data_IF_511416100991
#
_entry.id   IF_511416100991
#
_cell.length_a   1.000
_cell.length_b   1.000
_cell.length_c   1.000
_cell.angle_alpha   90.00
_cell.angle_beta   90.00
_cell.angle_gamma   90.00
#
_symmetry.space_group_name_H-M   'P 1'
#
loop_
_entity.id
_entity.type
_entity.pdbx_description
1 polymer ?
#
# COMPACT_ATOMS: atom_id res chain seq x y z
N UNK A 1 35.50 36.16 -37.28
CA UNK A 1 34.50 35.73 -37.23
C UNK A 1 34.18 34.67 -38.22
N UNK A 2 33.24 33.06 -37.86
CA UNK A 2 31.68 33.21 -37.88
C UNK A 2 31.65 32.39 -36.83
N UNK A 3 30.75 32.43 -36.77
CA UNK A 3 29.52 31.89 -35.72
C UNK A 3 29.28 30.73 -35.34
N UNK A 4 29.32 30.29 -33.90
CA UNK A 4 29.25 29.14 -33.17
C UNK A 4 27.67 29.06 -33.50
N UNK A 5 27.07 28.13 -34.24
CA UNK A 5 26.08 26.82 -34.89
C UNK A 5 25.76 26.37 -33.09
N UNK A 6 24.39 26.75 -32.64
CA UNK A 6 23.60 25.78 -31.82
C UNK A 6 23.46 24.74 -32.42
N UNK A 7 23.90 23.40 -31.31
CA UNK A 7 23.24 22.25 -31.27
C UNK A 7 21.66 22.19 -31.04
N UNK A 8 20.98 21.69 -32.21
CA UNK A 8 19.76 21.21 -32.52
C UNK A 8 19.29 20.23 -30.73
N UNK A 9 18.30 20.82 -30.50
CA UNK A 9 17.61 19.18 -29.67
C UNK A 9 17.57 17.95 -30.15
N UNK A 10 17.97 16.68 -29.79
CA UNK A 10 17.94 15.58 -30.35
C UNK A 10 16.44 15.25 -30.27
N UNK A 11 16.04 14.32 -31.18
CA UNK A 11 14.17 14.54 -31.23
C UNK A 11 13.39 13.69 -29.67
N UNK A 12 14.75 12.70 -29.06
CA UNK A 12 14.28 12.43 -27.53
C UNK A 12 13.90 13.47 -26.61
N UNK A 13 15.27 14.80 -26.77
CA UNK A 13 15.16 15.89 -25.92
C UNK A 13 13.74 16.92 -26.58
N UNK A 14 13.30 16.92 -27.66
CA UNK A 14 12.02 17.43 -27.99
C UNK A 14 10.45 16.79 -27.04
N UNK A 15 11.05 15.75 -27.92
CA UNK A 15 9.81 14.58 -27.38
C UNK A 15 9.65 14.52 -25.76
N UNK A 16 11.13 14.53 -24.35
CA UNK A 16 11.11 15.09 -23.21
C UNK A 16 10.18 16.09 -22.74
N UNK A 17 10.52 17.45 -23.53
CA UNK A 17 10.21 18.37 -23.59
C UNK A 17 8.68 18.78 -23.66
N UNK A 18 7.83 17.92 -24.73
CA UNK A 18 6.58 17.45 -24.93
C UNK A 18 6.03 17.19 -23.92
N UNK A 19 6.38 16.76 -22.83
CA UNK A 19 5.86 15.73 -21.90
C UNK A 19 5.63 16.52 -20.81
N UNK A 20 5.87 17.94 -20.36
CA UNK A 20 6.15 17.81 -18.83
C UNK A 20 5.45 19.47 -18.61
N UNK A 21 4.09 19.40 -19.26
CA UNK A 21 3.54 21.15 -19.02
C UNK A 21 1.85 20.43 -18.55
N UNK A 22 1.78 20.84 -17.45
CA UNK A 22 0.10 21.01 -16.80
C UNK A 22 0.26 22.09 -15.40
N UNK A 23 -1.26 21.81 -15.37
CA UNK A 23 -1.35 23.08 -14.31
C UNK A 23 -2.64 22.01 -13.08
N UNK A 24 -3.41 23.01 -12.07
CA UNK A 24 -3.96 22.50 -11.13
C UNK A 24 -5.25 23.36 -11.67
N UNK A 25 -6.17 22.85 -10.76
CA UNK A 25 -7.42 23.46 -10.35
C UNK A 25 -7.98 24.32 -9.38
N UNK A 26 -8.21 25.23 -9.44
CA UNK A 26 -8.72 26.91 -8.41
C UNK A 26 -8.43 25.84 -6.94
N UNK A 27 -8.79 24.72 -6.76
CA UNK A 27 -8.66 23.68 -5.08
C UNK A 27 -7.96 23.18 -5.00
N UNK A 28 -6.81 23.16 -6.09
CA UNK A 28 -5.48 22.44 -5.79
C UNK A 28 -5.44 21.05 -6.49
N UNK A 29 -6.43 20.17 -7.13
CA UNK A 29 -6.36 18.83 -7.28
C UNK A 29 -5.66 18.71 -8.49
N UNK A 30 -5.55 17.64 -8.99
CA UNK A 30 -4.91 17.04 -10.25
C UNK A 30 -5.64 16.75 -11.01
N UNK A 31 -6.54 17.36 -12.59
CA UNK A 31 -6.88 17.21 -13.17
C UNK A 31 -7.19 16.34 -14.37
N UNK A 32 -5.76 15.84 -14.42
CA UNK A 32 -6.03 15.00 -15.69
C UNK A 32 -4.44 14.27 -16.02
N UNK A 33 -4.27 13.12 -16.41
CA UNK A 33 -3.40 12.08 -16.51
C UNK A 33 -3.70 11.98 -17.90
N UNK A 34 -2.94 12.30 -18.66
CA UNK A 34 -2.91 12.55 -20.18
C UNK A 34 -2.94 13.83 -20.65
N UNK A 35 -1.87 14.74 -21.44
CA UNK A 35 -1.18 15.70 -21.72
C UNK A 35 -2.24 16.15 -22.60
N UNK A 36 -2.35 17.68 -22.91
CA UNK A 36 -2.15 18.59 -23.37
C UNK A 36 -2.45 19.91 -22.82
N UNK A 37 -1.38 20.98 -22.69
CA UNK A 37 -1.72 22.81 -22.98
C UNK A 37 -1.74 23.03 -21.73
N UNK A 38 -0.24 24.09 -21.14
CA UNK A 38 -0.06 24.62 -19.83
C UNK A 38 1.04 25.31 -19.94
N UNK A 39 0.86 26.58 -19.55
CA UNK A 39 2.09 27.71 -19.29
C UNK A 39 3.23 26.94 -18.82
N UNK A 40 4.91 27.36 -19.17
CA UNK A 40 5.60 27.17 -18.40
C UNK A 40 5.71 27.89 -17.17
N UNK A 41 5.85 26.39 -15.73
CA UNK A 41 6.28 26.79 -14.53
C UNK A 41 5.90 25.62 -13.28
N UNK A 42 4.83 25.05 -13.68
CA UNK A 42 4.11 23.90 -12.27
C UNK A 42 4.47 22.80 -12.53
N UNK A 43 4.98 22.02 -13.69
CA UNK A 43 4.55 20.50 -13.93
C UNK A 43 6.46 19.92 -13.98
N UNK A 44 7.17 21.15 -14.09
CA UNK A 44 8.67 20.45 -14.20
C UNK A 44 8.99 19.11 -13.18
N UNK A 45 8.69 18.71 -11.87
CA UNK A 45 9.30 18.01 -10.86
C UNK A 45 8.64 17.26 -10.91
N UNK A 46 8.11 16.71 -11.49
CA UNK A 46 6.78 15.42 -11.24
C UNK A 46 7.43 14.17 -12.06
N UNK A 47 8.35 14.48 -13.16
CA UNK A 47 8.08 13.07 -13.89
C UNK A 47 9.11 12.30 -12.92
N UNK A 48 8.83 11.06 -13.46
CA UNK A 48 9.28 9.54 -12.62
C UNK A 48 8.79 8.55 -13.67
N UNK A 49 10.25 7.53 -14.42
CA UNK A 49 9.82 6.71 -15.17
C UNK A 49 9.92 6.03 -13.93
N UNK A 50 8.75 4.79 -14.31
CA UNK A 50 9.11 3.58 -13.08
C UNK A 50 9.06 2.50 -14.38
N UNK A 51 9.98 2.38 -14.20
CA UNK A 51 11.26 1.26 -15.16
C UNK A 51 10.57 0.39 -14.64
N UNK A 52 9.58 -0.60 -13.95
CA UNK A 52 8.85 -1.57 -13.16
C UNK A 52 8.05 -3.09 -14.00
N UNK A 53 9.23 -3.81 -14.80
CA UNK A 53 8.35 -5.03 -15.63
C UNK A 53 7.94 -5.97 -14.43
N UNK A 54 6.69 -6.91 -14.89
CA UNK A 54 6.04 -8.31 -14.62
C UNK A 54 6.47 -8.38 -13.36
N UNK A 55 4.84 -9.03 -12.95
CA UNK A 55 3.79 -8.88 -13.44
C UNK A 55 2.93 -7.75 -13.14
N UNK A 56 2.67 -7.32 -12.48
CA UNK A 56 1.77 -5.66 -11.80
C UNK A 56 2.82 -4.65 -12.30
N UNK A 57 2.62 -4.13 -13.33
CA UNK A 57 3.05 -2.74 -14.05
C UNK A 57 2.09 -2.30 -12.58
N UNK A 58 3.43 -1.05 -12.19
CA UNK A 58 2.61 0.11 -11.19
C UNK A 58 2.46 1.10 -11.86
N UNK A 59 1.56 1.86 -12.09
CA UNK A 59 0.93 3.32 -12.45
C UNK A 59 1.12 4.60 -11.43
N UNK A 60 0.92 5.84 -11.55
CA UNK A 60 1.66 6.21 -12.95
C UNK A 60 3.13 6.08 -13.51
N UNK A 61 2.79 6.26 -15.05
CA UNK A 61 4.11 5.53 -15.74
C UNK A 61 5.33 6.69 -15.88
N UNK A 62 5.03 7.94 -15.68
CA UNK A 62 5.68 8.85 -16.40
C UNK A 62 5.53 10.68 -15.41
N UNK A 63 4.13 10.33 -14.67
CA UNK A 63 3.90 11.56 -13.88
C UNK A 63 3.69 11.02 -12.16
N UNK A 64 4.39 11.85 -10.99
CA UNK A 64 3.72 11.22 -9.80
C UNK A 64 4.06 13.03 -8.94
N UNK A 65 2.79 13.20 -8.99
CA UNK A 65 2.60 14.47 -7.70
C UNK A 65 2.91 13.75 -6.85
N UNK A 66 2.77 14.82 -5.80
CA UNK A 66 3.73 14.70 -4.57
C UNK A 66 2.79 15.49 -3.77
N UNK A 67 1.76 15.18 -2.43
CA UNK A 67 1.18 16.73 -1.40
C UNK A 67 1.94 15.67 0.00
N UNK A 68 2.01 17.14 0.66
CA UNK A 68 2.98 16.64 1.83
C UNK A 68 1.91 16.99 2.53
N UNK A 69 1.73 16.23 3.76
CA UNK A 69 1.66 16.98 5.12
C UNK A 69 1.99 16.52 6.13
N UNK A 70 2.33 18.15 6.89
CA UNK A 70 2.64 18.01 8.80
C UNK A 70 1.68 17.44 9.76
N UNK A 71 1.77 16.03 10.28
CA UNK A 71 1.11 15.44 10.88
C UNK A 71 1.33 15.85 12.46
N UNK A 72 2.65 16.10 12.76
CA UNK A 72 3.25 16.45 13.88
C UNK A 72 4.01 17.59 13.70
N UNK A 73 3.71 18.81 14.13
CA UNK A 73 4.35 20.08 13.83
C UNK A 73 5.80 20.18 14.28
N UNK A 74 6.96 20.37 13.21
CA UNK A 74 8.37 20.36 13.22
C UNK A 74 8.67 18.74 13.55
N UNK A 75 7.86 17.92 13.49
CA UNK A 75 8.12 16.64 13.80
C UNK A 75 7.93 14.99 12.52
N UNK A 76 6.77 15.25 12.38
CA UNK A 76 6.27 14.07 11.36
C UNK A 76 5.65 14.40 10.51
N UNK A 77 6.37 14.36 9.09
CA UNK A 77 5.48 14.68 8.04
C UNK A 77 5.20 13.38 6.95
N UNK A 78 4.25 13.41 6.44
CA UNK A 78 3.43 12.70 5.58
C UNK A 78 3.50 13.15 3.83
N UNK A 79 4.01 12.56 3.03
CA UNK A 79 4.18 12.57 1.90
C UNK A 79 3.32 11.63 0.98
N UNK A 80 2.39 11.93 0.46
CA UNK A 80 1.59 11.13 -0.56
C UNK A 80 2.08 10.87 -2.25
N UNK A 81 1.56 9.92 -2.71
CA UNK A 81 1.55 9.87 -3.80
C UNK A 81 0.55 8.99 -4.75
N UNK A 82 0.06 8.91 -6.20
CA UNK A 82 -1.22 8.42 -6.59
C UNK A 82 -0.04 6.69 -7.30
N UNK A 83 -1.08 5.89 -6.56
CA UNK A 83 -0.53 4.49 -6.91
C UNK A 83 -1.54 3.56 -7.48
N UNK A 84 -1.63 3.36 -8.71
CA UNK A 84 -2.49 2.41 -10.23
C UNK A 84 -2.08 0.99 -10.37
N UNK A 85 -2.39 0.26 -10.68
CA UNK A 85 -2.60 -0.87 -10.80
C UNK A 85 -2.36 -0.76 -12.62
N UNK A 86 -1.28 -0.44 -13.29
CA UNK A 86 -1.18 0.04 -14.78
C UNK A 86 -2.16 -0.85 -15.69
N UNK A 87 -2.97 -0.54 -16.43
CA UNK A 87 -3.87 -1.45 -17.11
C UNK A 87 -5.37 -1.08 -16.11
N UNK A 88 -5.47 -1.41 -15.35
CA UNK A 88 -6.79 -0.91 -14.42
C UNK A 88 -7.00 0.15 -14.01
N UNK A 89 -8.23 0.76 -14.30
CA UNK A 89 -8.38 2.58 -13.62
C UNK A 89 -8.72 2.33 -12.79
N UNK A 90 -7.72 1.53 -11.58
CA UNK A 90 -7.82 2.28 -10.18
C UNK A 90 -6.50 2.69 -9.73
N UNK A 91 -6.61 3.36 -8.53
CA UNK A 91 -5.46 4.07 -8.02
C UNK A 91 -5.93 4.21 -6.48
N UNK A 92 -5.00 4.17 -5.52
CA UNK A 92 -4.76 4.55 -4.06
C UNK A 92 -4.10 5.05 -3.94
N UNK A 93 -3.72 6.06 -2.49
CA UNK A 93 -2.75 6.75 -2.14
C UNK A 93 -1.73 5.20 -1.94
N UNK A 94 -0.40 6.21 -1.92
CA UNK A 94 0.74 5.19 -1.48
C UNK A 94 1.09 6.47 -0.35
N UNK A 95 1.78 6.14 0.26
CA UNK A 95 2.23 6.91 1.45
C UNK A 95 3.80 7.04 2.35
N UNK A 96 4.18 7.58 2.57
CA UNK A 96 5.89 7.76 2.85
C UNK A 96 5.58 8.80 3.99
N UNK A 97 6.25 8.26 5.50
CA UNK A 97 5.94 8.75 6.34
C UNK A 97 7.51 9.26 6.71
N UNK A 98 7.76 10.85 7.60
CA UNK A 98 8.84 11.13 7.70
C UNK A 98 9.00 11.37 9.09
N UNK A 99 10.05 11.05 10.18
CA UNK A 99 9.87 11.48 11.25
C UNK A 99 11.68 12.38 11.77
N UNK A 100 11.51 13.25 11.92
CA UNK A 100 12.79 14.26 12.50
C UNK A 100 12.98 13.48 13.89
N UNK A 101 14.12 13.05 13.90
CA UNK A 101 14.84 12.72 15.06
C UNK A 101 15.28 13.56 16.12
N UNK A 102 15.85 13.11 17.27
CA UNK A 102 16.63 13.76 18.04
C UNK A 102 18.61 14.09 17.94
N UNK A 103 18.45 12.72 16.93
CA UNK A 103 20.13 13.52 15.92
C UNK A 103 20.29 14.89 15.28
N UNK A 104 18.90 14.79 15.02
CA UNK A 104 18.92 16.04 13.57
C UNK A 104 18.42 15.51 12.37
N UNK A 105 18.54 13.98 12.07
CA UNK A 105 18.50 13.39 11.05
C UNK A 105 17.07 12.95 10.67
N UNK A 106 16.46 12.81 9.53
CA UNK A 106 14.84 12.14 9.41
C UNK A 106 14.95 10.68 9.51
N UNK A 107 14.29 9.91 9.43
CA UNK A 107 14.28 8.70 9.76
C UNK A 107 12.52 8.13 8.42
N UNK A 108 12.57 7.44 7.74
CA UNK A 108 12.16 7.46 6.74
C UNK A 108 11.01 5.99 6.22
N UNK A 109 9.79 6.26 6.54
CA UNK A 109 9.25 4.89 6.42
C UNK A 109 8.13 4.23 5.03
N UNK A 110 8.31 3.31 4.49
CA UNK A 110 7.86 3.36 3.28
C UNK A 110 8.54 4.54 2.38
N UNK A 111 9.29 4.76 1.94
CA UNK A 111 9.56 5.27 0.97
C UNK A 111 8.69 5.25 -0.50
N UNK A 112 8.37 6.87 -0.97
CA UNK A 112 7.50 6.68 -2.35
C UNK A 112 8.73 7.31 -3.66
N UNK A 113 7.77 7.09 -4.40
CA UNK A 113 8.72 7.52 -6.07
C UNK A 113 9.80 8.74 -5.49
N UNK A 114 10.97 8.80 -5.92
CA UNK A 114 11.89 9.83 -5.58
C UNK A 114 11.70 11.16 -6.76
N UNK A 115 10.54 11.39 -7.33
CA UNK A 115 10.36 12.33 -7.98
C UNK A 115 11.08 13.60 -7.54
N UNK A 116 11.16 14.98 -8.15
CA UNK A 116 12.42 15.84 -8.21
C UNK A 116 11.39 16.88 -7.02
N UNK A 117 10.02 16.78 -7.14
CA UNK A 117 8.94 17.22 -6.42
C UNK A 117 9.18 16.71 -4.42
N UNK A 118 8.92 15.26 -4.89
CA UNK A 118 9.41 14.66 -3.74
C UNK A 118 10.31 14.97 -2.65
N UNK A 119 11.26 15.29 -3.69
CA UNK A 119 12.87 15.58 -2.83
C UNK A 119 12.93 16.88 -2.54
N UNK A 120 12.62 17.70 -3.16
CA UNK A 120 12.61 19.41 -2.96
C UNK A 120 11.81 19.58 -1.56
N UNK A 121 10.90 18.56 -1.81
CA UNK A 121 9.92 18.81 -0.41
C UNK A 121 10.54 18.39 0.93
N UNK A 122 11.37 17.01 0.82
CA UNK A 122 12.01 16.52 1.62
C UNK A 122 13.54 17.32 2.16
N UNK A 123 13.71 17.91 1.11
CA UNK A 123 14.98 18.88 1.39
C UNK A 123 14.81 20.36 2.36
N UNK A 124 13.25 20.80 1.86
CA UNK A 124 12.99 22.05 2.36
C UNK A 124 12.94 21.49 4.48
N UNK A 125 12.71 20.42 4.83
CA UNK A 125 12.61 19.93 6.05
C UNK A 125 13.92 20.57 6.86
N UNK A 126 15.24 20.56 5.85
CA UNK A 126 16.78 21.64 6.40
C UNK A 126 17.12 20.27 7.32
N UNK A 127 17.44 19.09 7.40
CA UNK A 127 17.60 17.61 7.51
C UNK A 127 18.06 16.83 6.54
N UNK A 128 19.06 16.07 6.98
CA UNK A 128 19.51 14.89 6.24
C UNK A 128 18.90 13.77 6.64
N UNK A 129 18.71 12.95 5.54
CA UNK A 129 18.00 11.33 5.55
C UNK A 129 18.81 10.68 6.16
N UNK A 130 18.79 10.05 7.59
CA UNK A 130 19.59 9.23 8.11
C UNK A 130 19.38 7.67 7.91
N UNK A 131 18.14 7.48 7.99
CA UNK A 131 17.74 6.08 7.68
C UNK A 131 16.10 5.93 6.47
N UNK A 132 16.30 4.83 5.94
CA UNK A 132 15.13 4.60 5.50
C UNK A 132 14.79 3.11 5.36
N UNK A 133 13.41 3.22 6.22
CA UNK A 133 12.78 1.93 6.17
C UNK A 133 12.06 1.20 5.41
N UNK A 134 12.15 -0.22 4.98
CA UNK A 134 10.93 -0.77 4.19
C UNK A 134 10.64 -1.85 5.04
N UNK A 135 8.75 -1.38 5.23
CA UNK A 135 8.09 -1.73 6.41
C UNK A 135 7.60 -2.84 5.85
N UNK A 136 7.52 -3.03 4.93
CA UNK A 136 6.60 -4.28 4.10
C UNK A 136 7.53 -5.17 3.01
N UNK A 137 7.19 -6.22 2.65
CA UNK A 137 7.64 -7.10 1.67
C UNK A 137 6.76 -7.06 0.44
N UNK A 138 5.50 -6.12 0.75
CA UNK A 138 4.81 -5.47 -0.76
C UNK A 138 5.49 -4.84 -1.48
N UNK A 139 5.12 -5.63 -3.26
CA UNK A 139 5.83 -4.86 -4.33
C UNK A 139 5.75 -3.36 -4.22
N UNK A 140 4.62 -2.68 -3.90
CA UNK A 140 4.58 -1.07 -4.48
C UNK A 140 5.06 -0.61 -3.16
N UNK A 141 5.24 -0.95 -2.01
CA UNK A 141 6.16 -0.31 -1.12
C UNK A 141 7.61 -0.21 -1.31
N UNK A 142 8.57 -1.09 -2.27
CA UNK A 142 9.47 -1.77 -1.76
C UNK A 142 10.37 -1.45 -3.27
N UNK A 143 9.45 -0.80 -3.94
CA UNK A 143 10.06 -0.78 -5.77
C UNK A 143 10.72 0.85 -5.49
N UNK A 144 10.31 1.41 -4.51
CA UNK A 144 10.82 2.78 -4.43
C UNK A 144 11.87 2.81 -3.60
N UNK A 145 12.37 1.92 -2.90
CA UNK A 145 13.45 1.70 -1.77
C UNK A 145 14.88 2.18 -2.66
N UNK A 146 15.23 1.04 -3.82
CA UNK A 146 16.42 1.26 -5.19
C UNK A 146 16.59 2.56 -5.69
N UNK A 147 15.73 3.60 -5.90
CA UNK A 147 15.67 4.75 -6.30
C UNK A 147 15.99 5.97 -5.06
N UNK A 148 15.05 5.54 -3.99
CA UNK A 148 15.36 6.12 -2.86
C UNK A 148 16.85 6.31 -2.07
N UNK A 149 17.00 4.89 -2.20
CA UNK A 149 18.51 4.95 -1.59
C UNK A 149 19.65 5.54 -2.42
N UNK A 150 19.76 5.50 -3.60
CA UNK A 150 20.56 6.15 -4.57
C UNK A 150 20.44 7.84 -4.51
N UNK A 151 19.40 7.92 -4.19
CA UNK A 151 19.48 9.30 -4.01
C UNK A 151 19.70 9.92 -2.55
N UNK A 152 19.67 9.49 -1.60
CA UNK A 152 20.11 9.08 -0.36
C UNK A 152 20.88 8.16 0.08
N UNK A 153 22.35 8.38 -0.47
CA UNK A 153 23.49 7.27 -0.44
C UNK A 153 24.04 7.03 1.11
N UNK A 154 24.05 7.89 1.47
CA UNK A 154 24.51 8.19 3.56
C UNK A 154 23.52 7.42 4.41
N UNK A 155 22.23 7.60 3.58
CA UNK A 155 21.44 6.87 4.73
C UNK A 155 21.38 5.02 4.65
N UNK A 156 21.25 4.52 6.02
CA UNK A 156 21.02 3.25 6.46
C UNK A 156 19.91 2.93 6.17
N UNK A 157 20.63 2.00 5.13
CA UNK A 157 19.00 0.95 5.03
C UNK A 157 18.37 0.34 6.03
N UNK A 158 17.11 -0.21 6.54
CA UNK A 158 16.61 -0.96 7.28
C UNK A 158 15.36 -1.82 6.92
N UNK A 159 15.47 -2.98 7.06
CA UNK A 159 14.10 -3.93 6.42
C UNK A 159 13.52 -4.94 7.79
N UNK A 160 12.29 -4.81 7.01
CA UNK A 160 11.12 -5.53 8.20
C UNK A 160 12.13 -7.40 7.69
N UNK A 161 11.78 -8.26 8.85
CA UNK A 161 12.43 -9.71 8.62
C UNK A 161 11.71 -10.17 7.18
N UNK A 162 12.03 -11.59 6.44
CA UNK A 162 11.75 -12.37 5.32
C UNK A 162 11.06 -11.51 4.47
N UNK A 163 11.96 -10.60 3.34
CA UNK A 163 11.70 -9.74 2.29
C UNK A 163 11.89 -10.87 1.33
N UNK A 164 10.60 -10.92 0.08
CA UNK A 164 10.39 -11.95 -0.80
C UNK A 164 10.01 -11.11 -1.81
N UNK A 165 10.21 -11.70 -3.25
CA UNK A 165 10.14 -11.07 -4.57
C UNK A 165 9.24 -12.22 -4.92
N UNK A 166 8.24 -11.89 -5.49
CA UNK A 166 7.55 -12.13 -6.76
C UNK A 166 7.99 -12.64 -7.86
N UNK A 167 8.01 -13.39 -8.93
CA UNK A 167 7.96 -15.11 -8.01
C UNK A 167 9.17 -15.84 -7.95
N UNK A 168 9.89 -15.22 -7.70
CA UNK A 168 11.12 -16.24 -7.20
C UNK A 168 12.02 -14.86 -5.78
N UNK A 169 12.47 -15.64 -4.82
CA UNK A 169 13.07 -15.00 -3.78
C UNK A 169 14.20 -14.53 -4.13
N UNK A 170 14.13 -13.36 -4.74
CA UNK A 170 15.37 -12.69 -5.31
C UNK A 170 16.09 -11.49 -3.70
N UNK A 171 17.70 -12.22 -3.39
CA UNK A 171 18.24 -11.30 -2.77
C UNK A 171 17.98 -10.12 -2.87
N UNK A 172 17.90 -8.79 -1.71
CA UNK A 172 17.90 -7.85 -1.36
C UNK A 172 18.80 -7.17 -3.08
N UNK A 173 19.97 -6.90 -3.02
CA UNK A 173 21.00 -7.07 -3.99
C UNK A 173 20.62 -6.77 -5.56
N UNK A 174 19.97 -8.03 -5.49
CA UNK A 174 19.06 -8.08 -6.97
C UNK A 174 18.05 -7.20 -7.56
N UNK A 175 17.12 -6.29 -6.03
CA UNK A 175 16.21 -5.75 -6.18
C UNK A 175 17.15 -4.16 -6.09
N UNK A 176 18.63 -3.98 -6.03
CA UNK A 176 19.17 -2.63 -6.37
C UNK A 176 18.91 -2.38 -4.42
N UNK A 177 18.65 -3.09 -3.42
CA UNK A 177 18.84 -2.91 -2.18
C UNK A 177 19.65 -3.09 -1.56
N UNK A 178 21.03 -2.21 -1.33
CA UNK A 178 22.08 -2.56 -1.07
C UNK A 178 22.49 -2.19 0.62
N UNK A 179 23.22 -2.51 1.29
CA UNK A 179 23.43 -2.99 2.62
C UNK A 179 22.55 -2.70 3.80
N UNK A 180 21.38 -3.02 3.35
CA UNK A 180 20.12 -3.10 4.27
C UNK A 180 20.77 -4.39 5.42
N UNK A 181 19.92 -3.73 6.62
CA UNK A 181 20.36 -4.27 8.21
C UNK A 181 18.71 -4.87 7.77
N UNK A 182 19.17 -6.24 8.20
CA UNK A 182 17.24 -6.88 8.88
C UNK A 182 16.60 -6.61 10.23
N UNK A 183 15.79 -5.98 10.50
CA UNK A 183 15.35 -5.70 11.80
C UNK A 183 14.92 -6.97 12.57
N UNK A 184 14.86 -7.20 14.30
CA UNK A 184 14.71 -8.32 14.84
C UNK A 184 13.17 -8.46 14.71
N UNK A 185 12.33 -8.97 15.25
CA UNK A 185 10.66 -9.21 15.26
C UNK A 185 10.58 -8.03 16.05
N UNK A 186 11.42 -7.38 17.02
CA UNK A 186 10.67 -6.81 18.10
C UNK A 186 11.94 -6.12 18.90
N UNK A 187 11.59 -5.05 19.26
CA UNK A 187 12.48 -3.54 19.87
C UNK A 187 12.82 -4.14 21.19
N UNK A 188 11.92 -4.88 21.67
CA UNK A 188 12.41 -5.19 22.76
C UNK A 188 13.63 -7.02 22.81
N UNK A 189 13.70 -7.42 21.34
CA UNK A 189 14.85 -8.38 21.34
C UNK A 189 16.29 -8.02 21.31
N UNK A 190 16.80 -7.00 21.95
CA UNK A 190 17.94 -6.29 22.45
C UNK A 190 18.62 -5.78 21.03
N UNK A 191 17.89 -5.45 20.12
CA UNK A 191 18.33 -4.98 19.11
C UNK A 191 19.12 -3.70 18.75
N UNK A 192 20.23 -3.32 18.84
CA UNK A 192 20.84 -1.70 18.89
C UNK A 192 20.19 -0.98 17.39
N UNK A 193 19.05 -0.37 17.50
CA UNK A 193 19.08 0.67 16.29
C UNK A 193 18.95 1.77 16.90
N UNK A 194 19.79 3.10 15.91
CA UNK A 194 19.76 3.70 16.62
C UNK A 194 18.45 5.38 17.62
N UNK A 195 17.59 5.04 16.48
CA UNK A 195 16.67 5.36 17.04
C UNK A 195 15.85 4.83 18.51
N UNK A 196 16.59 3.57 19.02
CA UNK A 196 15.28 2.80 20.03
C UNK A 196 14.65 3.56 21.01
N UNK A 197 15.56 4.97 21.50
CA UNK A 197 14.65 5.53 22.68
C UNK A 197 13.46 6.52 22.02
N UNK A 198 13.20 7.28 21.05
CA UNK A 198 12.18 7.74 19.65
C UNK A 198 11.11 6.90 19.71
N UNK A 199 11.49 5.65 18.48
CA UNK A 199 10.79 4.42 17.55
C UNK A 199 11.00 3.47 18.19
N UNK A 200 9.99 2.79 18.69
CA UNK A 200 9.35 1.29 19.12
C UNK A 200 9.25 0.33 17.85
N UNK A 201 9.39 -0.99 17.82
CA UNK A 201 8.37 -1.47 16.19
C UNK A 201 8.46 -3.11 17.30
N UNK A 202 7.16 -3.63 16.27
CA UNK A 202 6.72 -4.73 16.71
C UNK A 202 6.71 -5.45 15.09
N UNK A 203 7.23 -6.18 14.84
CA UNK A 203 7.29 -7.11 13.21
C UNK A 203 6.41 -8.37 13.01
N UNK A 204 5.58 -8.30 12.53
CA UNK A 204 4.83 -9.48 11.85
C UNK A 204 5.51 -10.35 10.75
N UNK A 205 5.69 -11.33 10.63
CA UNK A 205 6.54 -12.24 9.85
C UNK A 205 5.95 -13.81 9.72
N UNK A 206 5.28 -13.88 9.04
CA UNK A 206 4.20 -15.08 9.11
C UNK A 206 4.66 -16.04 7.12
N UNK A 207 4.36 -17.19 7.18
CA UNK A 207 4.38 -17.94 5.65
C UNK A 207 2.83 -17.96 5.53
N UNK A 208 2.26 -16.88 4.32
CA UNK A 208 0.87 -17.78 4.26
C UNK A 208 0.94 -18.09 2.65
N UNK A 209 0.18 -19.18 2.78
CA UNK A 209 0.59 -20.15 1.31
C UNK A 209 1.96 -20.31 1.04
N UNK A 210 2.43 -19.76 -0.14
CA UNK A 210 3.51 -19.87 -0.83
C UNK A 210 4.61 -18.54 -0.55
N UNK A 211 4.19 -17.90 -0.13
CA UNK A 211 4.91 -15.97 -0.02
C UNK A 211 4.97 -15.65 1.20
N UNK A 212 5.45 -15.45 1.55
CA UNK A 212 5.57 -14.63 3.39
C UNK A 212 4.84 -13.55 3.40
N UNK A 213 4.48 -12.97 4.80
CA UNK A 213 3.80 -11.84 4.56
C UNK A 213 4.74 -11.26 5.80
N UNK A 214 5.44 -9.78 5.68
CA UNK A 214 5.80 -8.90 6.67
C UNK A 214 5.48 -7.63 6.26
N UNK A 215 5.46 -6.95 7.91
CA UNK A 215 5.05 -5.76 7.97
C UNK A 215 5.57 -5.66 9.10
N UNK A 216 6.23 -4.03 9.22
CA UNK A 216 6.48 -3.76 11.02
C UNK A 216 5.41 -2.46 11.33
N UNK A 217 4.74 -2.65 12.84
CA UNK A 217 4.28 -1.55 13.00
C UNK A 217 5.39 -0.96 14.21
N UNK A 218 5.61 0.61 13.76
CA UNK A 218 6.73 1.69 14.09
C UNK A 218 5.77 2.29 15.37
N UNK A 219 6.28 2.53 16.52
CA UNK A 219 5.47 3.37 17.46
C UNK A 219 6.62 4.66 18.07
N UNK A 220 6.38 6.07 17.29
CA UNK A 220 6.85 7.08 17.61
C UNK A 220 5.93 7.65 19.18
N UNK A 221 7.31 7.62 20.11
CA UNK A 221 6.99 7.91 21.87
C UNK A 221 6.81 8.83 21.85
N UNK A 222 7.06 9.96 21.76
CA UNK A 222 7.01 11.52 21.63
C UNK A 222 5.69 11.90 21.03
N UNK A 223 4.93 11.74 20.57
CA UNK A 223 3.98 12.10 19.77
C UNK A 223 2.39 10.90 19.75
N UNK A 224 3.04 9.86 20.39
CA UNK A 224 2.00 8.92 20.93
C UNK A 224 1.26 8.19 19.48
N UNK A 225 2.43 8.30 18.29
CA UNK A 225 1.70 8.17 16.73
C UNK A 225 2.53 6.39 16.45
N UNK A 226 1.35 5.69 16.08
CA UNK A 226 1.60 4.58 15.25
C UNK A 226 1.37 4.66 13.83
N UNK A 227 2.74 3.91 13.15
CA UNK A 227 3.02 3.61 11.69
C UNK A 227 2.80 2.39 11.79
N UNK A 228 2.24 2.16 10.46
CA UNK A 228 1.38 0.92 9.48
C UNK A 228 1.49 1.10 8.34
N UNK A 229 1.32 -0.32 7.53
CA UNK A 229 1.51 0.03 6.47
C UNK A 229 0.53 -0.05 5.74
N UNK A 230 0.37 -1.76 5.79
CA UNK A 230 -1.21 -2.22 5.23
C UNK A 230 -1.58 -3.35 6.09
N UNK A 231 -1.53 -2.79 7.19
CA UNK A 231 -2.02 -3.66 8.38
C UNK A 231 -3.95 -3.33 8.31
N UNK A 232 -3.73 -1.67 8.98
CA UNK A 232 -5.01 -1.37 8.71
C UNK A 232 -5.08 -0.22 7.60
N UNK A 233 -6.39 0.59 7.25
CA UNK A 233 -6.65 1.01 6.39
C UNK A 233 -7.94 2.12 7.72
N UNK A 234 -7.55 3.28 6.89
CA UNK A 234 -8.91 3.94 7.14
C UNK A 234 -9.75 4.70 5.71
N UNK A 235 -11.11 4.29 5.56
CA UNK A 235 -11.55 4.68 4.02
C UNK A 235 -11.91 6.03 4.47
N UNK A 236 -11.50 7.48 3.33
CA UNK A 236 -12.19 8.44 3.96
C UNK A 236 -13.54 8.84 2.89
N UNK A 237 -14.76 9.12 3.02
CA UNK A 237 -15.82 9.29 2.43
C UNK A 237 -15.56 10.40 0.95
N UNK A 238 -14.35 11.20 0.84
CA UNK A 238 -13.73 12.30 0.37
C UNK A 238 -12.75 11.57 -0.66
N UNK A 239 -12.36 11.43 -1.99
CA UNK A 239 -11.82 11.19 -2.26
C UNK A 239 -10.37 11.89 -1.69
N UNK A 240 -9.01 11.05 -1.13
CA UNK A 240 -8.06 11.95 -1.32
C UNK A 240 -7.59 12.48 -2.05
N UNK A 241 -7.09 14.15 -1.95
CA UNK A 241 -6.54 15.06 -2.79
C UNK A 241 -5.08 14.59 -4.01
N UNK A 242 -5.07 13.50 -3.68
CA UNK A 242 -3.95 12.62 -4.46
C UNK A 242 -3.93 12.33 -5.68
N UNK A 243 -5.37 11.81 -5.26
CA UNK A 243 -6.14 10.66 -6.85
C UNK A 243 -6.07 11.87 -7.30
N UNK A 244 -6.01 11.55 -8.88
CA UNK A 244 -6.34 12.02 -9.78
C UNK A 244 -7.71 12.34 -10.27
N UNK A 245 -8.17 13.68 -10.30
CA UNK A 245 -9.48 13.82 -10.65
C UNK A 245 -10.41 13.15 -11.92
N UNK A 246 -9.23 13.87 -12.78
CA UNK A 246 -10.30 12.79 -14.52
C UNK A 246 -10.26 11.52 -14.17
N UNK A 247 -9.43 10.28 -13.44
CA UNK A 247 -9.54 9.09 -13.14
C UNK A 247 -10.83 8.64 -12.32
N UNK A 248 -11.06 9.74 -11.28
CA UNK A 248 -12.43 9.18 -10.72
C UNK A 248 -13.52 9.75 -11.31
N UNK A 249 -13.65 10.84 -11.92
CA UNK A 249 -14.72 11.33 -13.06
C UNK A 249 -15.08 9.85 -14.17
N UNK A 250 -13.80 9.31 -14.72
CA UNK A 250 -13.98 8.28 -15.39
C UNK A 250 -14.44 7.40 -14.84
N UNK A 251 -14.20 7.05 -13.21
CA UNK A 251 -14.77 6.00 -13.02
C UNK A 251 -16.45 6.11 -12.84
N UNK A 252 -16.83 7.67 -11.98
CA UNK A 252 -17.79 7.59 -12.09
C UNK A 252 -18.87 7.65 -13.85
N UNK A 253 -18.88 8.45 -14.81
CA UNK A 253 -19.05 8.64 -15.95
C UNK A 253 -19.59 7.37 -17.20
N UNK A 254 -19.25 6.21 -16.24
CA UNK A 254 -19.29 4.91 -17.30
C UNK A 254 -17.80 5.29 -18.08
N UNK A 255 -17.07 3.59 -18.16
CA UNK A 255 -15.91 3.43 -19.31
C UNK A 255 -16.10 2.38 -19.71
N UNK A 256 -15.40 1.92 -20.23
CA UNK A 256 -15.04 0.24 -21.16
C UNK A 256 -14.77 -0.40 -20.25
N UNK A 257 -13.99 0.01 -18.83
CA UNK A 257 -13.71 -0.87 -18.07
C UNK A 257 -15.37 -1.24 -16.81
N UNK A 258 -15.94 -0.56 -16.73
CA UNK A 258 -17.11 -0.34 -15.86
C UNK A 258 -17.96 -1.32 -17.12
N UNK A 259 -17.91 -0.79 -18.15
CA UNK A 259 -19.03 -2.31 -19.09
C UNK A 259 -18.01 -3.23 -19.56
N UNK A 260 -16.77 -3.92 -19.05
CA UNK A 260 -16.27 -4.93 -19.03
C UNK A 260 -16.42 -5.77 -17.85
N UNK A 261 -16.54 -5.36 -17.21
CA UNK A 261 -16.25 -5.67 -15.56
C UNK A 261 -18.04 -5.88 -15.02
N UNK A 262 -18.82 -4.80 -15.60
CA UNK A 262 -20.53 -5.06 -15.22
C UNK A 262 -21.48 -5.83 -15.67
N UNK A 263 -21.00 -5.75 -17.64
CA UNK A 263 -21.82 -6.42 -18.56
C UNK A 263 -23.33 -5.41 -18.93
N UNK A 264 -23.69 -4.56 -18.16
CA UNK A 264 -24.79 -3.87 -18.40
C UNK A 264 -24.38 -2.48 -18.59
N UNK A 265 -24.56 -1.50 -19.34
CA UNK A 265 -24.97 0.29 -18.70
C UNK A 265 -25.49 0.01 -17.44
N UNK A 266 -24.66 1.05 -16.96
CA UNK A 266 -24.88 1.63 -15.24
C UNK A 266 -26.73 2.35 -15.63
N UNK A 267 -27.81 1.46 -14.94
CA UNK A 267 -28.74 2.34 -15.31
C UNK A 267 -28.79 3.68 -14.34
N UNK A 268 -28.32 4.68 -14.06
CA UNK A 268 -27.91 5.75 -13.57
C UNK A 268 -26.34 6.50 -13.15
N UNK A 269 -26.00 7.21 -14.65
CA UNK A 269 -24.92 8.16 -14.72
C UNK A 269 -25.50 9.12 -14.40
N UNK A 270 -24.41 9.86 -13.31
CA UNK A 270 -24.88 10.75 -11.88
C UNK A 270 -24.58 12.33 -13.18
N UNK A 271 -25.18 13.16 -13.20
CA UNK A 271 -25.67 14.03 -13.34
C UNK A 271 -24.62 15.32 -13.49
N UNK A 272 -23.80 15.16 -12.00
CA UNK A 272 -22.98 16.25 -11.93
C UNK A 272 -21.57 16.18 -11.88
N UNK A 273 -20.65 16.37 -11.91
CA UNK A 273 -18.94 16.14 -12.25
C UNK A 273 -18.61 15.74 -10.58
N UNK A 274 -19.64 16.63 -9.59
CA UNK A 274 -19.46 15.89 -8.20
C UNK A 274 -19.49 15.08 -7.63
N UNK A 275 -21.00 14.38 -8.21
CA UNK A 275 -21.73 13.12 -8.20
C UNK A 275 -20.22 12.03 -8.61
N UNK A 276 -20.06 12.50 -9.96
CA UNK A 276 -19.17 11.49 -10.32
C UNK A 276 -18.23 11.18 -10.09
N UNK A 277 -17.19 12.41 -9.50
CA UNK A 277 -16.33 11.67 -8.94
C UNK A 277 -16.48 11.24 -6.80
N UNK A 278 -17.29 11.52 -6.66
CA UNK A 278 -17.60 10.88 -5.59
C UNK A 278 -17.79 9.39 -5.46
N UNK A 279 -18.85 8.93 -6.75
CA UNK A 279 -19.23 7.70 -6.85
C UNK A 279 -18.26 6.87 -7.74
N UNK A 280 -17.13 7.56 -8.53
CA UNK A 280 -15.75 7.27 -8.87
C UNK A 280 -14.13 6.77 -7.82
N UNK A 281 -14.91 7.48 -6.50
CA UNK A 281 -14.48 7.22 -5.64
C UNK A 281 -14.65 5.80 -4.87
N UNK A 282 -15.96 5.80 -4.53
CA UNK A 282 -16.77 5.03 -4.12
C UNK A 282 -16.34 3.03 -4.46
N UNK A 283 -16.57 3.55 -6.17
CA UNK A 283 -16.04 2.30 -7.20
C UNK A 283 -14.52 2.00 -6.61
N UNK A 284 -13.78 2.90 -7.00
CA UNK A 284 -12.13 2.49 -6.69
C UNK A 284 -11.90 2.00 -5.54
N UNK A 285 -12.37 2.69 -4.33
CA UNK A 285 -12.32 2.04 -2.75
C UNK A 285 -12.57 0.63 -2.68
N UNK A 286 -13.91 0.60 -2.99
CA UNK A 286 -14.18 -0.91 -3.12
C UNK A 286 -13.44 -1.76 -4.15
N UNK A 287 -12.82 -1.35 -4.98
CA UNK A 287 -11.95 -2.99 -5.89
C UNK A 287 -10.86 -2.55 -5.33
N UNK A 288 -10.40 -1.68 -4.36
CA UNK A 288 -8.50 -1.93 -3.91
C UNK A 288 -8.79 -2.66 -3.04
N UNK A 289 -10.41 -2.88 -2.48
CA UNK A 289 -10.51 -2.99 -1.07
C UNK A 289 -10.08 -4.46 -1.31
N UNK A 290 -11.47 -4.94 -1.99
CA UNK A 290 -11.63 -6.55 -2.24
C UNK A 290 -11.45 -7.20 -3.58
N UNK A 291 -10.89 -6.36 -4.71
CA UNK A 291 -10.46 -6.88 -5.62
C UNK A 291 -11.30 -7.52 -6.53
N UNK A 292 -13.13 -7.20 -5.81
CA UNK A 292 -13.81 -7.95 -6.43
C UNK A 292 -14.74 -7.41 -7.90
N UNK A 293 -15.12 -7.94 -9.06
CA UNK A 293 -15.27 -7.46 -9.97
C UNK A 293 -16.82 -7.37 -9.86
N UNK A 294 -18.12 -7.62 -9.36
CA UNK A 294 -19.29 -8.52 -10.34
C UNK A 294 -20.40 -7.66 -9.24
N UNK A 295 -20.07 -8.08 -8.12
CA UNK A 295 -21.50 -7.80 -7.42
C UNK A 295 -21.30 -7.14 -5.69
N UNK A 296 -19.85 -6.56 -5.63
CA UNK A 296 -19.77 -5.44 -4.81
C UNK A 296 -19.50 -3.97 -4.68
N UNK A 297 -19.86 -3.19 -6.01
CA UNK A 297 -19.54 -2.17 -6.37
C UNK A 297 -20.80 -1.30 -6.58
N UNK A 298 -21.91 -1.65 -5.60
CA UNK A 298 -22.79 -0.45 -5.25
C UNK A 298 -22.69 0.57 -4.64
N UNK A 299 -22.52 1.30 -4.82
CA UNK A 299 -21.92 2.50 -3.88
C UNK A 299 -22.65 2.79 -2.78
N UNK A 300 -23.79 2.20 -2.24
CA UNK A 300 -24.42 2.27 -1.43
C UNK A 300 -24.12 0.75 0.06
N UNK A 301 -22.27 0.32 -0.60
CA UNK A 301 -22.23 -0.55 0.45
C UNK A 301 -20.95 -0.10 0.43
N UNK A 302 -20.58 1.05 0.52
CA UNK A 302 -19.70 2.42 0.57
C UNK A 302 -19.60 2.48 2.43
N UNK A 303 -20.71 2.61 2.88
CA UNK A 303 -20.92 3.00 4.07
C UNK A 303 -20.69 1.76 5.38
N UNK A 304 -20.78 0.72 4.86
CA UNK A 304 -20.00 -0.54 5.46
C UNK A 304 -18.81 -0.27 5.80
N UNK A 305 -17.67 0.08 5.29
CA UNK A 305 -16.54 0.22 5.21
C UNK A 305 -15.42 1.53 5.44
N UNK A 306 -16.55 2.50 4.83
CA UNK A 306 -16.05 3.80 5.25
C UNK A 306 -16.33 4.55 6.92
N UNK A 307 -15.51 5.31 6.94
CA UNK A 307 -15.05 6.38 8.32
C UNK A 307 -14.67 5.18 9.67
N UNK A 308 -14.26 4.34 8.87
CA UNK A 308 -13.52 3.58 10.14
C UNK A 308 -12.50 2.78 10.12
N UNK A 309 -11.64 2.35 10.59
CA UNK A 309 -10.40 1.95 10.99
C UNK A 309 -10.78 0.70 10.85
N UNK A 310 -10.03 -0.29 9.42
CA UNK A 310 -10.35 -1.71 9.47
C UNK A 310 -8.95 -2.69 8.67
N UNK A 311 -8.70 -3.67 8.95
CA UNK A 311 -8.08 -4.00 8.22
C UNK A 311 -8.75 -4.32 6.95
N UNK A 312 -8.07 -4.04 5.43
CA UNK A 312 -8.56 -3.90 4.17
C UNK A 312 -9.10 -5.68 3.83
N UNK A 313 -10.56 -6.00 3.64
CA UNK A 313 -10.93 -7.21 3.59
C UNK A 313 -9.72 -8.15 2.73
N UNK A 314 -9.21 -7.77 1.34
CA UNK A 314 -8.25 -8.62 1.01
C UNK A 314 -6.83 -9.07 1.84
N UNK A 315 -6.27 -8.11 2.67
CA UNK A 315 -5.33 -8.51 3.65
C UNK A 315 -5.92 -9.47 4.51
N UNK A 316 -7.41 -9.03 5.21
CA UNK A 316 -7.76 -9.96 5.88
C UNK A 316 -8.28 -11.54 5.89
N UNK A 317 -8.33 -11.72 4.32
CA UNK A 317 -8.82 -13.10 3.61
C UNK A 317 -7.64 -13.69 3.66
N UNK A 318 -6.04 -12.70 2.48
CA UNK A 318 -5.30 -13.97 2.32
C UNK A 318 -4.30 -13.85 3.03
N UNK A 319 -3.67 -12.68 4.07
CA UNK A 319 -3.25 -12.69 5.15
C UNK A 319 -3.67 -13.32 6.46
N UNK A 320 -4.33 -12.03 7.42
CA UNK A 320 -4.17 -12.67 8.74
C UNK A 320 -5.09 -13.92 9.32
N UNK A 321 -6.33 -13.92 8.21
CA UNK A 321 -7.52 -15.13 8.63
C UNK A 321 -6.72 -16.58 8.19
N UNK A 322 -5.13 -16.66 7.77
CA UNK A 322 -4.57 -17.39 7.42
C UNK A 322 -3.74 -17.86 8.91
N UNK A 323 -3.31 -16.96 9.36
CA UNK A 323 -2.64 -17.37 10.40
C UNK A 323 -3.47 -16.54 12.06
N UNK A 324 -4.26 -16.89 12.41
CA UNK A 324 -5.16 -16.27 13.61
C UNK A 324 -4.43 -16.23 14.72
N UNK A 325 -3.41 -17.03 14.98
CA UNK A 325 -2.47 -17.66 16.29
C UNK A 325 -1.20 -16.14 16.36
N UNK A 326 -0.78 -16.28 15.23
CA UNK A 326 0.52 -15.42 14.84
C UNK A 326 -0.12 -13.60 15.08
N UNK A 327 -1.52 -13.68 14.59
CA UNK A 327 -1.87 -12.43 14.37
C UNK A 327 -2.31 -11.81 15.89
N UNK A 328 -3.40 -12.24 16.71
CA UNK A 328 -3.41 -12.28 17.81
C UNK A 328 -2.76 -11.67 18.65
N UNK A 329 -1.22 -12.26 18.33
CA UNK A 329 -0.22 -12.44 19.27
C UNK A 329 0.30 -11.18 19.15
N UNK A 330 0.83 -10.60 17.43
CA UNK A 330 1.01 -9.38 17.29
C UNK A 330 0.63 -7.70 17.63
N UNK A 331 -0.91 -8.28 17.38
CA UNK A 331 -1.80 -7.06 17.51
C UNK A 331 -1.63 -6.93 19.61
N UNK A 332 -1.98 -8.39 20.12
CA UNK A 332 -1.71 -8.25 21.33
C UNK A 332 -0.35 -7.27 22.17
N UNK A 333 0.88 -7.43 21.33
CA UNK A 333 2.17 -7.04 21.54
C UNK A 333 1.98 -5.25 21.43
N UNK A 334 1.07 -5.22 20.08
CA UNK A 334 1.03 -3.97 19.48
C UNK A 334 0.51 -2.59 20.84
N UNK A 335 -0.62 -3.08 21.16
CA UNK A 335 -1.87 -2.95 22.09
C UNK A 335 -1.17 -2.45 23.66
N UNK A 336 -1.05 -3.83 23.97
CA UNK A 336 -0.21 -3.67 25.26
C UNK A 336 1.14 -2.93 25.73
N UNK A 337 1.56 -2.45 24.37
CA UNK A 337 3.13 -1.67 24.18
C UNK A 337 2.87 -0.84 24.69
N UNK A 338 2.37 -0.10 22.90
CA UNK A 338 2.12 1.25 22.59
C UNK A 338 1.17 2.03 22.61
N UNK A 339 1.42 2.82 23.87
CA UNK A 339 -0.04 3.64 24.01
C UNK A 339 -0.34 4.56 23.10
N UNK A 340 -0.52 4.49 21.82
CA UNK A 340 -0.86 5.17 20.48
C UNK A 340 -1.92 6.47 20.72
N UNK A 341 -2.36 7.24 20.26
CA UNK A 341 -3.60 7.67 20.38
C UNK A 341 -3.65 8.19 18.26
N UNK A 342 -2.93 7.88 17.53
CA UNK A 342 -3.31 8.21 16.32
C UNK A 342 -2.12 6.97 15.66
N UNK A 343 -2.78 6.95 14.59
CA UNK A 343 -2.31 5.65 13.38
C UNK A 343 -2.12 6.54 12.13
N UNK A 344 -1.03 6.14 11.33
CA UNK A 344 -1.19 6.83 10.18
C UNK A 344 -0.38 5.44 9.19
N UNK A 345 -1.05 4.71 8.42
CA UNK A 345 -0.83 3.95 7.72
C UNK A 345 -0.60 4.26 5.86
N UNK A 346 -0.12 3.32 5.37
CA UNK A 346 0.65 3.32 3.80
C UNK A 346 -0.55 3.66 2.65
N UNK A 347 -1.81 3.34 3.01
CA UNK A 347 -2.70 3.78 2.05
C UNK A 347 -4.35 4.45 2.62
N UNK A 348 -5.18 5.13 1.93
CA UNK A 348 -6.36 5.54 2.09
C UNK A 348 -6.18 7.15 2.52
N UNK A 349 -6.88 7.46 3.78
CA UNK A 349 -6.10 8.69 4.92
C UNK A 349 -5.26 8.52 5.59
N UNK A 350 -4.70 9.14 6.24
CA UNK A 350 -4.30 9.65 8.04
C UNK A 350 -3.87 10.91 7.95
N UNK A 351 -3.60 11.27 8.70
CA UNK A 351 -3.66 10.32 10.18
C UNK A 351 -5.28 10.08 10.55
N UNK A 352 -5.12 9.14 11.46
CA UNK A 352 -6.61 8.44 12.21
C UNK A 352 -5.92 8.87 13.42
N UNK A 353 -7.37 9.67 13.80
CA UNK A 353 -7.31 9.17 15.51
C UNK A 353 -8.01 8.17 16.08
N UNK A 354 -7.21 6.84 16.48
CA UNK A 354 -7.35 5.77 17.00
C UNK A 354 -6.36 4.86 17.81
N UNK A 355 -7.12 4.98 18.92
CA UNK A 355 -6.28 4.12 20.16
C UNK A 355 -5.73 2.32 20.08
N UNK A 356 -5.38 1.12 20.75
CA UNK A 356 -5.14 0.63 20.87
C UNK A 356 -6.17 -0.80 21.30
N UNK A 357 -7.65 0.28 21.36
CA UNK A 357 -8.66 -0.43 21.25
C UNK A 357 -9.45 -0.36 19.97
N UNK A 358 -9.20 0.56 19.41
CA UNK A 358 -9.41 0.57 17.79
C UNK A 358 -8.96 -0.09 16.94
N UNK A 359 -7.47 -0.15 17.36
CA UNK A 359 -6.77 -1.22 16.41
C UNK A 359 -7.08 -2.96 16.52
N UNK A 360 -7.29 -3.01 18.08
CA UNK A 360 -7.64 -4.43 18.16
C UNK A 360 -9.01 -4.73 17.95
N UNK A 361 -10.18 -3.62 18.26
CA UNK A 361 -11.33 -4.26 17.21
C UNK A 361 -11.19 -4.22 15.63
N UNK A 362 -10.07 -3.70 14.82
CA UNK A 362 -10.17 -3.85 13.79
C UNK A 362 -9.95 -4.94 13.13
N UNK A 363 -8.87 -6.56 14.29
CA UNK A 363 -8.85 -7.40 14.20
C UNK A 363 -9.63 -8.49 15.04
N UNK A 364 -10.88 -7.51 15.50
CA UNK A 364 -11.71 -8.84 16.52
C UNK A 364 -11.50 -10.44 15.48
N UNK A 365 -11.93 -9.92 14.11
CA UNK A 365 -12.41 -11.45 13.48
C UNK A 365 -11.40 -12.76 14.00
N UNK A 366 -9.67 -12.39 13.95
CA UNK A 366 -8.96 -13.11 14.41
C UNK A 366 -9.00 -13.38 15.79
N UNK A 367 -9.77 -12.97 16.29
CA UNK A 367 -9.82 -13.27 18.03
C UNK A 367 -11.24 -14.34 17.87
N UNK A 368 -11.88 -13.83 17.02
CA UNK A 368 -12.99 -15.02 16.54
C UNK A 368 -12.56 -16.72 15.66
N UNK A 369 -12.23 -16.49 15.30
CA UNK A 369 -11.73 -17.68 14.73
C UNK A 369 -10.78 -18.73 15.65
N UNK A 370 -10.71 -19.80 15.65
CA UNK A 370 -10.35 -20.81 16.39
C UNK A 370 -8.91 -20.91 15.94
N UNK A 371 -8.09 -21.45 16.52
CA UNK A 371 -6.66 -21.97 16.24
C UNK A 371 -6.93 -23.06 15.34
N UNK A 372 -5.67 -22.55 14.00
CA UNK A 372 -5.97 -23.74 13.08
C UNK A 372 -4.50 -24.99 13.77
N UNK A 373 -4.88 -26.07 13.45
CA UNK A 373 -3.97 -27.02 14.00
C UNK A 373 -2.62 -26.86 13.52
N UNK A 374 -2.05 -26.90 14.69
CA UNK A 374 -0.17 -26.87 14.80
C UNK A 374 0.50 -28.23 14.22
N UNK A 375 0.20 -29.13 13.86
CA UNK A 375 0.18 -30.63 13.47
C UNK A 375 -0.33 -30.94 12.22
N UNK A 376 -0.19 -32.39 11.66
CA UNK A 376 -0.95 -32.88 10.95
C UNK A 376 -1.74 -33.89 11.93
N UNK A 377 -0.95 -34.09 13.26
CA UNK A 377 -2.14 -34.97 13.77
C UNK A 377 -2.92 -34.29 14.88
N UNK A 378 -2.70 -33.00 15.17
CA UNK A 378 -3.95 -31.92 15.75
C UNK A 378 -5.41 -31.86 14.85
N UNK A 379 -4.99 -32.20 13.49
CA UNK A 379 -5.85 -31.86 11.89
C UNK A 379 -6.46 -33.29 11.85
N UNK A 380 -6.22 -34.04 12.23
CA UNK A 380 -6.35 -35.76 12.27
C UNK A 380 -7.50 -35.72 13.55
N UNK A 381 -7.30 -35.11 14.35
CA UNK A 381 -8.01 -35.17 15.79
C UNK A 381 -9.24 -34.37 15.45
N UNK A 382 -9.45 -33.28 14.95
CA UNK A 382 -10.47 -32.55 14.43
C UNK A 382 -11.38 -33.23 14.02
N UNK A 383 -12.97 -33.06 14.57
CA UNK A 383 -14.62 -34.21 13.40
C UNK A 383 -14.20 -33.62 12.38
N UNK A 384 -14.01 -34.75 11.75
CA UNK A 384 -13.91 -34.50 9.75
C UNK A 384 -15.50 -34.46 9.43
N UNK A 385 -15.62 -33.57 8.57
CA UNK A 385 -16.62 -33.17 7.73
C UNK A 385 -17.16 -34.35 7.02
N UNK A 386 -17.84 -35.09 7.24
CA UNK A 386 -18.51 -36.45 5.93
C UNK A 386 -19.11 -35.71 4.74
N UNK A 387 -17.82 -35.13 4.31
CA UNK A 387 -18.59 -35.49 2.21
C UNK A 387 -17.00 -35.42 1.76
N UNK A 388 -16.84 -36.07 0.23
CA UNK A 388 -16.11 -36.62 0.06
C UNK A 388 -15.14 -35.36 -1.26
N UNK A 389 -13.98 -35.09 -1.01
CA UNK A 389 -13.31 -35.23 -2.88
C UNK A 389 -12.27 -34.30 -2.80
N UNK A 390 -10.66 -34.57 -2.59
CA UNK A 390 -9.19 -34.13 -2.24
C UNK A 390 -8.69 -33.91 -2.91
N UNK A 391 -9.57 -33.78 -4.47
CA UNK A 391 -8.75 -32.95 -5.79
C UNK A 391 -9.74 -31.85 -6.04
N UNK A 392 -9.01 -30.90 -5.85
CA UNK A 392 -9.36 -29.61 -7.38
C UNK A 392 -10.24 -28.23 -6.53
N UNK A 393 -11.00 -28.61 -5.33
CA UNK A 393 -11.73 -27.29 -4.46
C UNK A 393 -11.43 -26.78 -3.21
N UNK A 394 -10.93 -25.63 -3.28
CA UNK A 394 -10.81 -25.05 -2.40
C UNK A 394 -11.65 -25.04 -1.03
N UNK A 395 -10.82 -25.16 0.17
CA UNK A 395 -11.99 -25.06 1.44
C UNK A 395 -12.38 -23.65 1.49
N UNK A 396 -13.66 -23.53 1.89
CA UNK A 396 -13.82 -22.04 2.28
C UNK A 396 -13.36 -21.71 3.47
N UNK A 397 -13.79 -19.81 3.47
CA UNK A 397 -12.89 -19.26 4.34
C UNK A 397 -14.20 -19.79 5.88
N UNK A 398 -13.14 -19.90 6.76
CA UNK A 398 -14.73 -20.46 8.30
C UNK A 398 -15.57 -19.17 7.89
N UNK A 399 -16.89 -19.66 8.95
CA UNK A 399 -17.78 -19.14 9.03
C UNK A 399 -17.51 -17.32 9.99
N UNK A 400 -16.63 -17.43 10.57
CA UNK A 400 -15.75 -16.65 11.43
C UNK A 400 -14.98 -15.91 10.55
N UNK A 401 -14.55 -15.81 10.02
CA UNK A 401 -13.15 -14.77 8.91
C UNK A 401 -14.31 -14.15 7.96
N UNK A 402 -15.41 -15.08 7.62
CA UNK A 402 -16.33 -14.18 6.75
C UNK A 402 -17.21 -12.97 7.50
N UNK A 403 -17.09 -13.38 8.42
CA UNK A 403 -17.81 -11.62 9.60
C UNK A 403 -17.59 -10.40 8.78
N UNK A 404 -18.12 -9.54 8.26
CA UNK A 404 -18.05 -8.25 7.71
C UNK A 404 -17.75 -8.46 6.06
N UNK A 405 -17.32 -9.62 5.70
CA UNK A 405 -17.36 -10.33 4.16
C UNK A 405 -18.50 -10.26 3.43
N UNK A 406 -19.39 -10.10 2.24
CA UNK A 406 -20.05 -10.59 1.38
C UNK A 406 -20.13 -11.70 0.92
N UNK A 407 -21.22 -12.44 0.78
CA UNK A 407 -20.46 -13.55 -0.02
C UNK A 407 -19.88 -13.36 -1.08
N UNK A 408 -20.11 -12.38 -2.47
CA UNK A 408 -19.80 -11.99 -3.37
C UNK A 408 -18.39 -11.27 -3.14
N UNK A 409 -17.82 -11.14 -1.69
CA UNK A 409 -16.30 -10.56 -2.07
C UNK A 409 -15.80 -11.98 -1.42
N UNK A 410 -15.93 -13.01 -0.89
CA UNK A 410 -15.24 -14.36 -0.91
C UNK A 410 -15.57 -15.26 -2.29
N UNK A 411 -16.31 -15.17 -3.06
CA UNK A 411 -16.10 -15.06 -4.54
C UNK A 411 -15.01 -14.75 -5.34
N UNK A 412 -15.31 -13.50 -4.92
CA UNK A 412 -13.85 -12.91 -5.69
C UNK A 412 -12.47 -13.01 -5.13
N UNK A 413 -12.27 -13.41 -3.69
CA UNK A 413 -11.22 -13.45 -3.23
C UNK A 413 -10.64 -14.84 -3.63
N UNK A 414 -11.53 -15.88 -3.75
CA UNK A 414 -11.35 -17.31 -4.20
C UNK A 414 -11.23 -17.40 -5.28
N UNK A 415 -11.62 -16.01 -6.71
CA UNK A 415 -11.01 -15.83 -7.83
C UNK A 415 -9.42 -14.94 -8.02
N UNK A 416 -9.18 -14.31 -6.89
CA UNK A 416 -8.25 -13.52 -6.90
C UNK A 416 -7.35 -15.15 -6.54
N UNK A 417 -7.24 -15.78 -5.49
CA UNK A 417 -6.14 -16.89 -5.21
C UNK A 417 -6.29 -17.92 -6.14
N UNK A 418 -7.00 -17.86 -6.74
CA UNK A 418 -7.34 -19.05 -7.71
C UNK A 418 -6.45 -18.38 -9.37
N UNK A 419 -6.34 -17.25 -9.43
CA UNK A 419 -5.65 -16.68 -10.57
C UNK A 419 -4.05 -16.48 -10.04
N UNK A 420 -4.05 -15.86 -9.05
CA UNK A 420 -2.43 -16.43 -8.21
C UNK A 420 -2.21 -17.37 -8.50
N UNK A 421 -3.06 -18.63 -8.25
CA UNK A 421 -2.62 -20.04 -8.36
C UNK A 421 -2.22 -20.75 -9.71
N UNK A 422 -3.15 -20.15 -10.69
CA UNK A 422 -3.01 -20.45 -12.23
C UNK A 422 -2.21 -19.60 -12.89
N UNK A 423 -1.58 -18.56 -12.44
CA UNK A 423 -0.57 -17.82 -12.84
C UNK A 423 1.12 -18.29 -12.34
N UNK A 424 1.04 -19.21 -11.70
CA UNK A 424 2.09 -19.43 -10.56
C UNK A 424 2.48 -18.71 -9.93
N UNK A 425 1.88 -17.84 -9.44
CA UNK A 425 1.67 -16.98 -8.08
C UNK A 425 1.22 -17.87 -6.84
N UNK A 426 1.21 -19.13 -7.06
CA UNK A 426 1.24 -20.40 -5.77
C UNK A 426 1.81 -21.48 -6.47
N UNK A 427 3.34 -21.64 -5.81
CA UNK A 427 3.84 -23.21 -6.14
C UNK A 427 4.10 -23.82 -4.92
N UNK A 428 3.35 -25.36 -4.97
CA UNK A 428 4.17 -26.01 -3.64
C UNK A 428 4.88 -25.85 -2.64
N UNK A 429 5.32 -26.23 -1.36
CA UNK A 429 6.41 -26.38 -0.58
C UNK A 429 7.46 -26.49 -1.30
N UNK A 430 8.76 -26.13 -1.20
CA UNK A 430 9.88 -27.21 -1.45
C UNK A 430 9.82 -27.73 -0.35
N UNK A 431 9.55 -29.10 -0.02
CA UNK A 431 10.11 -30.20 1.02
C UNK A 431 11.25 -29.55 1.92
N UNK A 432 10.75 -29.27 3.23
CA UNK A 432 12.08 -28.79 3.79
C UNK A 432 12.63 -30.31 4.53
N UNK A 433 13.47 -30.50 4.00
CA UNK A 433 14.95 -31.53 4.03
C UNK A 433 15.76 -30.47 5.12
N UNK A 434 15.81 -31.11 6.16
CA UNK A 434 16.77 -30.81 7.14
C UNK A 434 18.34 -29.41 6.46
#
# INVERSE_FOLDING_TARGET
>A
MPTRGGRSPTQLGETVRTLVSESSSEDGRVQSGATLHGTRGQGAGRFYLNVTGFPFPLGPLFARQTVRYEVVPGSIWTFEQEQSLAGINVSTTVRMTVVKLKSGGLWIHAPIAPTRECVELLEALGAPVEHIVLTTHAYEHKIFVPPFQRRYGAAQVWVVPRQWSWPVDLHLPLLGIFRARILAMSSKSGQDVPWADEIEFENFSESIGIAPYSEGAFYHKASKTLMVTDAVVYLPEKPPEVINRAKLLRAGKDNAFVRLVYGKEPANIPATEEEQEIIGWHRMALLVLYFAPEKLRVPSNFDAVSERLLVSPVIQALVFSKVPGPSRAWVDRITERFPFERVVSGHFASPIPASPKDFRVAFEFAYAMRELPQSEEEARALPQPRFQSWFGRLPALPEQAKRGLREADLGALQTLDALLRATGGVFRYPNNRE
#
